data_IF_131459235503
#
_entry.id   IF_131459235503
#
_cell.length_a   1.000
_cell.length_b   1.000
_cell.length_c   1.000
_cell.angle_alpha   90.00
_cell.angle_beta   90.00
_cell.angle_gamma   90.00
#
_symmetry.space_group_name_H-M   'P 1'
#
loop_
_entity.id
_entity.type
_entity.pdbx_description
1 polymer ?
#
# COMPACT_ATOMS: atom_id res chain seq x y z
N UNK A 1 -11.37 -13.89 6.79
CA UNK A 1 -10.24 -14.88 6.00
C UNK A 1 -10.05 -15.96 6.41
N UNK A 2 -10.23 -16.26 7.54
CA UNK A 2 -10.41 -17.86 8.13
C UNK A 2 -11.44 -19.03 7.37
N UNK A 3 -12.67 -18.57 7.52
CA UNK A 3 -13.67 -19.00 6.96
C UNK A 3 -13.61 -19.44 5.45
N UNK A 4 -12.99 -18.25 4.51
CA UNK A 4 -12.54 -18.61 3.10
C UNK A 4 -11.48 -19.32 2.96
N UNK A 5 -10.61 -19.16 3.83
CA UNK A 5 -9.40 -20.43 3.43
C UNK A 5 -9.93 -21.82 3.52
N UNK A 6 -10.82 -21.80 4.58
CA UNK A 6 -11.82 -23.16 4.97
C UNK A 6 -12.60 -24.26 3.57
N UNK A 7 -13.10 -22.80 3.29
CA UNK A 7 -13.76 -22.86 1.79
C UNK A 7 -12.75 -23.26 0.70
N UNK A 8 -11.50 -22.93 0.76
CA UNK A 8 -10.93 -22.52 -0.30
C UNK A 8 -11.32 -21.92 -1.64
N UNK A 9 -11.39 -20.98 -1.12
CA UNK A 9 -11.94 -19.78 -2.18
C UNK A 9 -10.88 -19.10 -2.61
N UNK A 10 -11.31 -18.60 -4.19
CA UNK A 10 -9.97 -18.08 -4.88
C UNK A 10 -10.39 -16.88 -4.40
N UNK A 11 -9.16 -15.84 -4.19
CA UNK A 11 -8.66 -14.84 -3.64
C UNK A 11 -8.50 -14.05 -4.64
N UNK A 12 -8.88 -12.80 -5.27
CA UNK A 12 -8.29 -12.28 -5.56
C UNK A 12 -8.08 -10.70 -5.00
N UNK A 13 -6.74 -9.56 -4.62
CA UNK A 13 -6.91 -8.95 -4.42
C UNK A 13 -7.00 -7.50 -4.88
N UNK A 14 -8.32 -7.14 -5.34
CA UNK A 14 -8.75 -6.17 -6.38
C UNK A 14 -8.34 -4.91 -6.18
N UNK A 15 -7.06 -4.37 -5.09
CA UNK A 15 -6.12 -3.72 -5.02
C UNK A 15 -4.81 -3.78 -5.77
N UNK A 16 -4.94 -5.10 -6.64
CA UNK A 16 -3.37 -5.07 -7.19
C UNK A 16 -3.88 -4.77 -8.61
N UNK A 17 -2.98 -4.48 -9.61
CA UNK A 17 -3.41 -4.49 -10.83
C UNK A 17 -3.71 -6.00 -12.06
N UNK A 18 -5.04 -6.40 -11.45
CA UNK A 18 -5.24 -7.90 -12.10
C UNK A 18 -5.34 -7.71 -14.01
N UNK A 19 -6.68 -6.71 -13.90
CA UNK A 19 -7.12 -6.64 -15.29
C UNK A 19 -6.11 -5.23 -15.82
N UNK A 20 -5.85 -5.61 -17.12
CA UNK A 20 -4.86 -4.21 -17.61
C UNK A 20 -6.18 -3.68 -18.67
N UNK A 21 -6.85 -2.60 -18.13
CA UNK A 21 -7.85 -1.94 -18.79
C UNK A 21 -7.23 -0.16 -18.47
N UNK A 22 -8.05 0.74 -19.32
CA UNK A 22 -7.90 1.64 -19.34
C UNK A 22 -8.34 2.34 -17.98
N UNK A 23 -7.77 3.31 -17.23
CA UNK A 23 -8.13 3.58 -16.02
C UNK A 23 -9.96 4.75 -16.58
N UNK A 24 -9.77 5.17 -18.00
CA UNK A 24 -10.77 6.16 -18.13
C UNK A 24 -11.72 5.53 -18.77
N UNK A 25 -12.23 3.87 -18.15
CA UNK A 25 -13.39 3.50 -18.06
C UNK A 25 -14.29 3.07 -16.68
N UNK A 26 -13.41 3.79 -15.71
CA UNK A 26 -14.34 4.03 -14.77
C UNK A 26 -14.58 5.24 -14.51
N UNK A 27 -14.58 6.03 -15.76
CA UNK A 27 -15.66 7.64 -14.97
C UNK A 27 -17.03 7.35 -15.14
N UNK A 28 -17.60 6.49 -15.80
CA UNK A 28 -18.70 6.32 -15.78
C UNK A 28 -19.41 6.02 -13.92
N UNK A 29 -18.06 5.67 -13.42
CA UNK A 29 -18.61 5.12 -11.67
C UNK A 29 -18.12 6.19 -10.68
N UNK A 30 -16.73 6.43 -10.95
CA UNK A 30 -16.21 7.64 -10.14
C UNK A 30 -15.57 8.76 -11.27
N UNK A 31 -15.22 9.88 -10.23
CA UNK A 31 -14.59 11.07 -11.10
C UNK A 31 -13.29 10.61 -11.18
N UNK A 32 -13.03 11.59 -12.67
CA UNK A 32 -11.38 11.08 -13.19
C UNK A 32 -9.94 11.19 -12.01
N UNK A 33 -10.59 12.05 -10.82
CA UNK A 33 -9.65 13.09 -10.09
C UNK A 33 -10.25 12.00 -8.92
N UNK A 34 -9.47 10.77 -8.63
CA UNK A 34 -9.90 9.70 -7.47
C UNK A 34 -8.66 8.52 -7.34
N UNK A 35 -8.62 8.26 -6.18
CA UNK A 35 -7.60 7.52 -5.76
C UNK A 35 -6.97 5.60 -6.47
N UNK A 36 -6.15 6.35 -6.93
CA UNK A 36 -5.89 5.31 -8.40
C UNK A 36 -6.27 3.67 -7.69
N UNK A 37 -5.31 3.39 -6.56
CA UNK A 37 -5.93 1.93 -6.10
C UNK A 37 -7.57 1.70 -6.12
N UNK A 38 -8.18 2.57 -5.53
CA UNK A 38 -10.03 2.32 -5.97
C UNK A 38 -10.84 2.59 -7.17
N UNK A 39 -10.08 2.98 -8.01
CA UNK A 39 -10.01 2.79 -9.60
C UNK A 39 -9.86 1.78 -10.23
N UNK A 40 -8.72 1.22 -9.62
CA UNK A 40 -8.14 -0.51 -9.86
C UNK A 40 -9.52 -1.49 -9.14
N UNK A 41 -9.51 -0.82 -8.20
CA UNK A 41 -10.81 -2.08 -7.20
C UNK A 41 -11.70 -1.80 -8.50
N UNK A 42 -12.39 -0.85 -8.95
CA UNK A 42 -13.83 -0.65 -9.84
C UNK A 42 -13.47 -1.75 -11.30
N UNK A 43 -12.05 -1.57 -11.91
CA UNK A 43 -11.77 -2.00 -12.88
C UNK A 43 -11.79 -3.63 -12.77
N UNK A 44 -11.25 -4.50 -11.76
CA UNK A 44 -11.33 -5.49 -11.47
C UNK A 44 -12.80 -6.02 -11.13
N UNK A 45 -13.43 -5.20 -10.55
CA UNK A 45 -14.26 -5.69 -9.76
C UNK A 45 -15.77 -5.86 -11.44
N UNK A 46 -15.34 -4.97 -12.05
CA UNK A 46 -15.88 -5.20 -13.49
C UNK A 46 -15.79 -6.40 -14.50
N UNK A 47 -14.93 -6.30 -14.20
CA UNK A 47 -13.85 -7.37 -15.45
C UNK A 47 -13.85 -9.30 -15.04
N UNK A 48 -13.54 -8.64 -13.97
CA UNK A 48 -13.37 -10.44 -13.42
C UNK A 48 -14.76 -10.94 -13.04
N UNK A 49 -14.79 -12.51 -13.24
CA UNK A 49 -15.79 -13.36 -12.93
C UNK A 49 -15.98 -13.57 -11.20
N UNK A 50 -16.49 -12.71 -10.57
CA UNK A 50 -16.34 -12.72 -9.10
C UNK A 50 -17.79 -13.02 -8.77
N UNK A 51 -17.88 -13.94 -7.51
CA UNK A 51 -19.17 -14.81 -6.87
C UNK A 51 -19.93 -13.58 -6.04
N UNK A 52 -18.60 -12.64 -5.07
CA UNK A 52 -18.72 -12.13 -3.99
C UNK A 52 -17.85 -11.15 -4.19
N UNK A 53 -17.83 -9.40 -3.70
CA UNK A 53 -16.48 -8.60 -3.22
C UNK A 53 -16.81 -8.69 -1.81
N UNK A 54 -15.58 -8.13 -1.04
CA UNK A 54 -15.29 -8.32 0.30
C UNK A 54 -14.36 -6.88 0.64
N UNK A 55 -14.90 -5.90 0.94
CA UNK A 55 -14.27 -4.28 0.79
C UNK A 55 -14.39 -3.94 2.89
N UNK A 56 -12.90 -3.72 3.02
CA UNK A 56 -12.73 -3.28 4.27
C UNK A 56 -13.04 -1.84 4.12
N UNK A 57 -13.35 -1.18 4.96
CA UNK A 57 -13.88 0.40 4.89
C UNK A 57 -13.80 1.18 6.38
N UNK A 58 -13.50 2.37 6.03
CA UNK A 58 -13.08 3.42 7.44
C UNK A 58 -11.74 3.46 7.79
N UNK A 59 -11.53 3.35 9.22
CA UNK A 59 -10.08 3.01 9.58
C UNK A 59 -8.82 2.18 8.97
N UNK A 60 -9.44 1.01 9.00
CA UNK A 60 -8.61 0.05 8.02
C UNK A 60 -8.19 0.46 6.62
N UNK A 61 -9.02 1.17 6.16
CA UNK A 61 -8.81 1.47 4.29
C UNK A 61 -8.98 3.12 4.08
N UNK A 62 -10.00 3.40 4.01
CA UNK A 62 -10.25 4.22 4.05
C UNK A 62 -12.09 4.95 3.44
N UNK A 63 -12.67 6.41 4.13
CA UNK A 63 -13.88 6.47 4.11
C UNK A 63 -14.23 6.88 2.40
N UNK A 64 -13.50 6.48 0.98
CA UNK A 64 -13.26 6.64 0.01
C UNK A 64 -13.93 5.44 -0.48
N UNK A 65 -13.34 3.95 0.02
CA UNK A 65 -13.68 3.11 0.01
C UNK A 65 -14.87 2.24 0.49
N UNK A 66 -15.67 3.12 1.16
CA UNK A 66 -16.88 2.74 1.53
C UNK A 66 -17.56 3.51 0.59
N UNK A 67 -17.60 4.52 -0.43
CA UNK A 67 -18.33 5.09 -1.33
C UNK A 67 -18.26 4.23 -2.75
N UNK A 68 -16.81 3.84 -2.59
CA UNK A 68 -16.71 2.79 -3.59
C UNK A 68 -17.53 1.63 -3.73
N UNK A 69 -17.50 0.96 -2.61
CA UNK A 69 -18.35 0.04 -1.89
C UNK A 69 -19.56 -0.10 -2.11
N UNK A 70 -20.43 1.08 -1.95
CA UNK A 70 -21.93 1.74 -1.89
C UNK A 70 -22.00 1.69 -3.96
N UNK A 71 -21.11 2.22 -4.64
CA UNK A 71 -21.42 2.53 -5.88
C UNK A 71 -21.24 0.98 -6.80
N UNK A 72 -20.66 -0.47 -5.62
CA UNK A 72 -20.17 -1.28 -6.55
C UNK A 72 -21.84 -2.27 -6.40
N UNK A 73 -22.07 -2.16 -5.11
CA UNK A 73 -23.44 -2.20 -4.86
C UNK A 73 -24.58 -2.31 -5.51
N UNK A 74 -24.76 -1.04 -6.06
CA UNK A 74 -25.46 -0.34 -6.88
C UNK A 74 -25.94 -1.01 -8.28
N UNK A 75 -24.43 -1.39 -8.69
CA UNK A 75 -24.05 -1.52 -10.07
C UNK A 75 -24.06 -3.23 -10.29
N UNK A 76 -23.19 -4.01 -9.46
CA UNK A 76 -23.28 -5.41 -10.07
C UNK A 76 -24.28 -6.31 -9.43
N UNK A 77 -24.59 -7.23 -9.90
CA UNK A 77 -25.34 -8.20 -9.47
C UNK A 77 -24.94 -9.35 -8.31
N UNK A 78 -23.22 -9.23 -7.69
CA UNK A 78 -22.95 -9.94 -6.99
C UNK A 78 -22.90 -9.47 -5.68
N UNK A 79 -22.90 -9.89 -4.76
CA UNK A 79 -23.07 -9.10 -3.22
C UNK A 79 -21.69 -8.30 -2.81
N UNK A 80 -21.60 -7.23 -2.00
CA UNK A 80 -20.67 -6.20 -2.22
C UNK A 80 -20.87 -6.01 -0.50
N UNK A 81 -20.15 -6.90 0.19
CA UNK A 81 -20.14 -6.70 1.77
C UNK A 81 -18.85 -6.08 2.15
N UNK A 82 -19.15 -4.54 2.76
CA UNK A 82 -18.39 -4.18 3.96
C UNK A 82 -17.89 -4.57 4.86
N UNK A 83 -16.53 -4.50 5.58
CA UNK A 83 -16.55 -5.26 6.63
C UNK A 83 -15.71 -3.65 7.04
N UNK A 84 -15.56 -3.76 8.79
CA UNK A 84 -14.37 -3.09 9.02
C UNK A 84 -13.69 -3.60 10.25
N UNK A 85 -12.25 -3.60 9.61
CA UNK A 85 -11.17 -4.09 10.51
C UNK A 85 -10.76 -3.98 11.78
N UNK A 86 -11.06 -4.53 12.76
CA UNK A 86 -10.70 -3.76 14.44
C UNK A 86 -9.60 -4.39 14.79
N UNK A 87 -8.92 -5.30 13.98
CA UNK A 87 -7.76 -6.18 14.59
C UNK A 87 -6.94 -5.59 15.54
N UNK A 88 -6.83 -5.65 16.95
CA UNK A 88 -5.53 -5.32 17.13
C UNK A 88 -4.70 -5.51 18.01
N UNK A 89 -4.48 -7.35 17.59
CA UNK A 89 -3.22 -8.42 18.11
C UNK A 89 -2.60 -7.99 17.09
N UNK A 90 -0.65 -7.54 17.50
CA UNK A 90 -0.08 -7.18 16.20
C UNK A 90 0.22 -8.95 16.14
N UNK A 91 0.62 -9.45 14.50
CA UNK A 91 1.71 -10.47 13.64
C UNK A 91 3.12 -10.03 13.60
N UNK A 92 3.72 -8.78 14.33
CA UNK A 92 5.18 -8.35 14.01
C UNK A 92 4.81 -7.76 12.60
N UNK A 93 6.06 -7.27 12.23
CA UNK A 93 6.39 -6.59 11.21
C UNK A 93 8.14 -6.84 10.57
N UNK A 94 8.28 -8.33 10.64
CA UNK A 94 9.94 -9.15 10.03
C UNK A 94 9.95 -9.01 8.77
N UNK A 95 8.94 -8.17 7.75
CA UNK A 95 9.60 -8.29 6.25
C UNK A 95 9.98 -6.95 6.34
N UNK A 96 9.05 -5.89 7.23
CA UNK A 96 9.49 -4.34 7.25
C UNK A 96 11.03 -4.39 7.66
N UNK A 97 11.38 -4.59 8.27
CA UNK A 97 12.80 -4.77 8.36
C UNK A 97 14.42 -5.59 8.25
N UNK A 98 13.62 -6.37 7.48
CA UNK A 98 14.78 -7.43 6.55
C UNK A 98 15.84 -6.67 5.61
N UNK A 99 16.50 -7.32 5.00
CA UNK A 99 17.29 -7.10 4.36
C UNK A 99 16.94 -7.72 2.98
N UNK A 100 16.34 -7.13 2.03
CA UNK A 100 15.61 -7.69 1.18
C UNK A 100 14.99 -6.31 -0.15
N UNK A 101 15.27 -6.83 -1.68
CA UNK A 101 14.60 -5.91 -2.10
C UNK A 101 13.26 -5.23 -2.00
N UNK A 102 13.22 -4.06 -2.24
CA UNK A 102 11.89 -2.96 -1.45
C UNK A 102 10.96 -3.96 -2.55
N UNK A 103 10.79 -3.65 -3.69
CA UNK A 103 10.02 -4.37 -4.53
C UNK A 103 9.61 -5.54 -3.84
N UNK A 104 10.18 -6.34 -3.73
CA UNK A 104 9.45 -8.08 -3.19
C UNK A 104 8.79 -8.22 -1.94
N UNK A 105 9.95 -7.20 -0.78
CA UNK A 105 9.37 -6.69 0.58
C UNK A 105 7.66 -6.60 0.09
N UNK A 106 7.43 -5.55 -0.09
CA UNK A 106 5.76 -5.06 -0.60
C UNK A 106 4.85 -6.16 -1.26
N UNK A 107 5.50 -6.77 -2.08
CA UNK A 107 4.73 -7.63 -2.62
C UNK A 107 4.40 -8.77 -1.61
N UNK A 108 5.38 -9.65 -0.57
CA UNK A 108 4.89 -10.17 0.11
C UNK A 108 4.03 -9.70 1.27
N UNK A 109 4.36 -8.81 1.79
CA UNK A 109 3.37 -7.71 2.25
C UNK A 109 1.99 -7.80 1.95
N UNK A 110 1.55 -7.86 0.93
CA UNK A 110 0.72 -7.24 -0.17
C UNK A 110 -0.01 -8.91 0.03
N UNK A 111 0.68 -10.01 -0.40
CA UNK A 111 0.14 -11.34 -0.64
C UNK A 111 -0.37 -11.64 0.96
N UNK A 112 0.39 -11.54 1.84
CA UNK A 112 0.31 -11.43 3.44
C UNK A 112 -1.26 -11.45 3.58
N UNK A 113 -2.09 -10.26 3.12
CA UNK A 113 -3.27 -9.81 3.87
C UNK A 113 -4.44 -10.86 3.09
N UNK A 114 -4.30 -11.89 2.18
CA UNK A 114 -4.52 -12.80 1.71
C UNK A 114 -4.28 -14.31 2.70
N UNK A 115 -3.73 -14.46 3.74
CA UNK A 115 -3.67 -15.05 4.69
C UNK A 115 -3.80 -15.19 6.39
N UNK A 116 -4.45 -15.84 6.83
CA UNK A 116 -4.80 -15.87 8.56
C UNK A 116 -3.23 -16.38 9.03
N UNK A 117 -2.54 -16.69 8.61
CA UNK A 117 -0.84 -17.10 9.20
C UNK A 117 -0.05 -16.25 9.72
N UNK A 118 1.07 -16.08 10.55
CA UNK A 118 1.67 -15.23 11.00
C UNK A 118 2.92 -15.40 10.40
N UNK A 119 3.72 -14.42 10.36
CA UNK A 119 5.11 -14.23 9.28
C UNK A 119 6.08 -14.63 9.94
N UNK A 120 6.83 -15.34 9.03
CA UNK A 120 8.05 -15.99 9.78
C UNK A 120 8.83 -14.76 10.20
N UNK A 121 9.86 -15.37 11.32
CA UNK A 121 10.54 -14.26 12.07
C UNK A 121 11.87 -14.33 10.53
N UNK A 122 12.14 -13.01 10.36
CA UNK A 122 13.44 -12.60 9.45
C UNK A 122 14.41 -11.89 10.67
N UNK A 123 15.78 -11.90 10.13
CA UNK A 123 16.89 -10.87 11.22
C UNK A 123 16.16 -9.40 10.31
N UNK A 124 16.16 -9.05 11.28
CA UNK A 124 16.40 -7.32 10.98
C UNK A 124 17.87 -7.21 10.88
N UNK A 125 17.80 -5.57 9.72
CA UNK A 125 18.99 -5.27 9.36
C UNK A 125 19.18 -4.05 10.07
N UNK A 126 19.85 -3.26 9.94
CA UNK A 126 20.21 -1.75 10.24
C UNK A 126 19.49 -0.87 8.88
N UNK A 127 18.92 -0.13 8.99
CA UNK A 127 18.01 0.74 7.98
C UNK A 127 19.68 1.84 7.49
N UNK A 128 19.56 1.69 6.04
CA UNK A 128 20.35 3.58 5.14
C UNK A 128 18.99 3.96 4.67
N UNK A 129 17.84 3.83 4.67
CA UNK A 129 16.75 4.51 4.09
C UNK A 129 15.62 3.86 4.84
N UNK A 130 15.00 4.85 4.56
CA UNK A 130 13.10 4.38 4.94
C UNK A 130 12.54 4.92 3.98
N UNK A 131 11.11 4.05 3.54
CA UNK A 131 10.01 4.07 2.75
C UNK A 131 9.04 4.80 3.91
N UNK A 132 8.01 5.02 3.96
CA UNK A 132 6.90 5.35 4.87
C UNK A 132 5.71 5.61 3.90
N UNK A 133 4.50 4.56 3.39
CA UNK A 133 3.29 5.10 2.53
C UNK A 133 2.72 3.66 2.99
N UNK A 134 1.76 3.73 1.42
CA UNK A 134 0.84 2.65 1.01
C UNK A 134 1.61 1.92 0.06
N UNK A 135 1.31 1.00 -0.33
CA UNK A 135 1.71 0.31 -1.70
C UNK A 135 1.43 1.25 -2.61
N UNK A 136 2.20 1.27 -3.57
CA UNK A 136 2.18 2.05 -4.97
C UNK A 136 1.63 0.94 -5.81
N UNK A 137 0.80 1.59 -6.70
CA UNK A 137 -0.02 1.18 -7.66
C UNK A 137 1.45 0.69 -8.37
N UNK A 138 2.62 1.49 -9.04
CA UNK A 138 3.61 1.22 -9.46
C UNK A 138 5.21 0.57 -8.90
N UNK A 139 4.92 -0.68 -8.90
CA UNK A 139 6.38 -1.64 -7.93
C UNK A 139 7.73 -0.61 -8.56
N UNK A 140 7.45 -0.18 -9.91
CA UNK A 140 9.08 -0.28 -10.02
C UNK A 140 9.42 0.94 -9.67
N UNK A 141 8.90 1.77 -8.74
CA UNK A 141 9.44 2.72 -8.28
C UNK A 141 10.25 2.64 -6.75
N UNK A 142 9.70 1.10 -6.62
CA UNK A 142 10.34 0.82 -5.03
C UNK A 142 11.45 0.27 -5.63
N UNK A 143 12.06 -0.24 -6.83
CA UNK A 143 13.46 -0.86 -7.22
C UNK A 143 14.44 0.37 -7.56
N UNK A 144 14.76 1.95 -6.51
CA UNK A 144 15.40 3.23 -6.42
C UNK A 144 15.90 2.66 -5.43
N UNK A 145 15.28 2.11 -4.25
CA UNK A 145 15.77 1.89 -2.92
C UNK A 145 16.70 0.95 -2.42
N UNK A 146 17.52 1.20 -1.64
CA UNK A 146 18.11 0.23 -1.03
C UNK A 146 17.68 -1.62 -0.61
N UNK A 147 18.43 -2.56 -0.74
CA UNK A 147 17.58 -3.79 0.05
C UNK A 147 17.60 -3.30 1.75
N UNK A 148 18.13 -2.68 2.13
CA UNK A 148 18.45 -2.00 3.55
C UNK A 148 17.17 -1.18 3.80
N UNK A 149 16.12 -0.48 3.06
CA UNK A 149 15.19 0.17 3.26
C UNK A 149 14.07 -0.30 4.32
N UNK A 150 13.94 0.29 5.71
CA UNK A 150 13.17 -0.41 6.87
C UNK A 150 11.49 0.10 5.85
N UNK A 151 10.65 -0.31 6.26
CA UNK A 151 8.90 0.18 5.43
C UNK A 151 8.41 0.23 6.94
N UNK A 152 7.75 1.92 6.85
CA UNK A 152 6.93 2.66 7.55
C UNK A 152 5.33 2.48 6.87
N UNK A 153 4.77 3.35 7.82
CA UNK A 153 3.10 3.85 7.32
C UNK A 153 1.97 2.82 7.22
N UNK A 154 1.41 2.75 6.56
CA UNK A 154 0.21 1.87 6.38
C UNK A 154 0.38 0.55 5.91
N UNK A 155 1.41 0.51 5.24
CA UNK A 155 2.28 -0.99 5.02
C UNK A 155 2.47 -2.08 5.74
N UNK A 156 3.21 -1.43 7.02
CA UNK A 156 3.41 -1.92 8.08
C UNK A 156 2.42 -2.06 8.91
N UNK A 157 1.38 -1.22 8.77
CA UNK A 157 -0.02 -1.75 9.54
C UNK A 157 -0.58 -3.20 8.51
N UNK A 158 -0.15 -2.99 7.95
CA UNK A 158 -0.91 -4.34 6.37
C UNK A 158 -0.14 -5.39 7.67
N UNK A 159 1.49 -5.45 7.05
CA UNK A 159 2.34 -6.91 7.49
C UNK A 159 1.64 -6.78 9.14
N UNK A 160 1.19 -6.13 9.94
CA UNK A 160 1.55 -6.46 11.64
C UNK A 160 -0.50 -6.49 11.87
N UNK A 161 -0.91 -6.51 10.58
CA UNK A 161 -2.74 -7.57 10.54
C UNK A 161 -3.13 -6.46 11.62
N UNK A 162 -3.01 -4.83 11.49
CA UNK A 162 -3.88 -3.92 12.46
C UNK A 162 -3.71 -3.20 11.61
N UNK A 163 -4.56 -2.67 10.79
CA UNK A 163 -4.57 -1.80 9.71
C UNK A 163 -4.40 -0.40 10.14
N UNK A 164 -5.42 0.06 11.18
CA UNK A 164 -6.15 1.02 12.13
C UNK A 164 -5.34 1.12 12.86
N UNK A 165 -4.50 0.95 13.26
CA UNK A 165 -3.48 0.97 14.19
C UNK A 165 -2.27 2.60 13.85
N UNK A 166 -3.15 3.86 14.35
CA UNK A 166 -2.39 5.31 13.90
C UNK A 166 -1.12 5.49 14.59
N UNK A 167 -1.28 4.76 15.82
CA UNK A 167 0.23 4.95 16.02
C UNK A 167 1.13 4.26 15.55
N UNK A 168 0.85 2.79 14.77
CA UNK A 168 2.17 2.44 14.29
C UNK A 168 2.46 3.03 12.68
N UNK A 169 1.19 3.73 12.21
CA UNK A 169 1.20 4.01 11.21
C UNK A 169 2.12 5.11 11.30
N UNK A 170 2.31 6.07 12.48
CA UNK A 170 2.88 7.18 12.62
C UNK A 170 3.78 7.31 13.37
N UNK A 171 4.70 6.13 13.02
CA UNK A 171 6.10 5.69 13.64
C UNK A 171 7.05 5.47 12.16
N UNK A 172 7.92 6.76 12.30
CA UNK A 172 9.10 6.51 11.37
C UNK A 172 10.66 6.36 12.23
N UNK A 173 11.51 6.59 11.40
CA UNK A 173 13.09 6.59 11.85
C UNK A 173 13.82 7.80 11.58
N UNK A 174 13.81 8.83 12.54
CA UNK A 174 14.25 9.87 12.19
C UNK A 174 15.95 10.26 11.46
N UNK A 175 16.35 9.07 12.34
CA UNK A 175 18.12 9.23 11.99
C UNK A 175 18.17 8.86 10.48
N UNK A 176 17.45 8.06 9.43
CA UNK A 176 17.30 7.94 8.07
C UNK A 176 16.98 8.75 6.89
N UNK A 177 17.40 8.64 5.83
CA UNK A 177 16.70 9.66 4.76
C UNK A 177 15.61 9.37 4.42
N UNK A 178 14.36 9.46 4.60
CA UNK A 178 12.66 8.99 4.52
C UNK A 178 12.18 9.52 3.35
N UNK A 179 11.83 8.72 2.49
CA UNK A 179 10.59 8.93 1.17
C UNK A 179 9.30 8.67 2.28
N UNK A 180 8.13 9.64 2.25
CA UNK A 180 7.20 9.47 2.31
C UNK A 180 6.24 9.61 1.37
N UNK A 181 6.33 8.80 0.96
CA UNK A 181 5.19 8.26 -0.72
C UNK A 181 3.40 8.13 -0.17
N UNK A 182 2.87 8.91 -0.94
CA UNK A 182 1.47 8.43 -0.79
C UNK A 182 1.10 8.35 -2.21
N UNK A 183 -0.03 7.69 -2.95
CA UNK A 183 -0.90 7.70 -3.72
C UNK A 183 -1.81 9.03 -3.72
N UNK A 184 -1.92 9.59 -5.43
CA UNK A 184 -2.78 11.08 -5.86
C UNK A 184 -4.16 10.73 -4.40
N UNK A 185 -5.15 11.41 -4.27
CA UNK A 185 -6.18 11.60 -4.01
C UNK A 185 -6.82 10.30 -3.04
N UNK A 186 -5.62 9.51 -1.94
CA UNK A 186 -5.40 8.48 -1.11
C UNK A 186 -5.87 9.97 0.15
N UNK A 187 -6.66 9.60 1.20
CA UNK A 187 -6.50 10.02 3.00
C UNK A 187 -5.12 10.32 3.23
N UNK A 188 -4.30 8.89 3.44
CA UNK A 188 -3.35 9.18 3.99
C UNK A 188 -2.16 9.90 3.50
N UNK A 189 -2.38 10.61 2.46
CA UNK A 189 -1.71 11.73 2.08
C UNK A 189 -1.24 13.09 2.87
N UNK A 190 -2.45 13.27 3.75
CA UNK A 190 -2.70 14.33 4.83
C UNK A 190 -1.29 13.86 6.20
N UNK A 191 -1.36 12.36 6.31
CA UNK A 191 -0.73 11.94 6.96
C UNK A 191 0.93 12.02 6.80
N UNK A 192 1.22 11.56 5.84
CA UNK A 192 2.54 11.02 4.75
C UNK A 192 3.01 12.64 5.15
N UNK A 193 2.44 13.73 4.31
CA UNK A 193 2.92 15.06 4.43
C UNK A 193 3.32 16.01 5.93
N UNK A 194 2.45 16.03 6.40
CA UNK A 194 2.52 15.74 8.07
C UNK A 194 3.74 15.46 8.92
N UNK A 195 3.87 14.03 8.72
CA UNK A 195 5.57 13.57 8.97
C UNK A 195 6.28 13.87 8.58
N UNK A 196 6.47 14.39 7.09
CA UNK A 196 7.65 14.71 6.40
C UNK A 196 7.87 15.86 6.85
N UNK A 197 6.62 16.99 7.00
CA UNK A 197 7.36 17.75 7.74
C UNK A 197 7.61 18.06 9.02
N UNK A 198 8.37 17.20 9.87
CA UNK A 198 8.56 16.90 11.11
C UNK A 198 9.82 16.18 10.95
N UNK A 199 10.00 15.58 9.42
CA UNK A 199 11.42 14.68 9.59
C UNK A 199 12.36 15.54 9.46
N UNK A 200 13.69 15.12 9.62
CA UNK A 200 15.27 16.35 9.35
C UNK A 200 15.08 15.90 8.36
N UNK A 201 15.45 14.73 7.51
CA UNK A 201 16.15 14.33 6.10
C UNK A 201 14.38 13.84 5.38
N UNK A 202 13.58 14.40 4.68
CA UNK A 202 12.53 13.62 4.01
C UNK A 202 12.31 14.54 2.48
N UNK A 203 12.07 13.64 1.81
CA UNK A 203 11.20 13.80 0.88
C UNK A 203 9.66 13.33 0.50
N UNK A 204 8.87 14.29 0.80
CA UNK A 204 7.37 13.59 0.28
C UNK A 204 7.02 13.78 -1.02
N UNK A 205 6.54 12.55 -1.44
CA UNK A 205 5.88 11.76 -2.74
C UNK A 205 4.82 11.83 -2.86
N UNK A 206 4.06 12.37 -3.75
CA UNK A 206 2.60 12.05 -4.17
C UNK A 206 2.52 11.61 -5.52
N UNK A 207 1.96 10.48 -5.97
CA UNK A 207 2.22 9.97 -7.40
C UNK A 207 0.74 9.29 -7.50
N UNK A 208 0.28 9.71 -8.64
CA UNK A 208 -0.83 9.17 -9.39
C UNK A 208 -0.78 8.23 -10.08
N UNK A 209 -1.02 7.88 -11.61
CA UNK A 209 -1.07 6.40 -11.89
C UNK A 209 0.09 5.55 -12.26
N UNK A 210 1.47 6.12 -12.61
CA UNK A 210 2.63 5.69 -12.92
C UNK A 210 3.89 7.26 -12.67
N UNK A 211 4.83 6.66 -12.10
CA UNK A 211 6.02 7.81 -12.10
C UNK A 211 6.52 7.76 -13.29
N UNK A 212 6.20 8.78 -13.42
CA UNK A 212 7.21 9.02 -14.67
C UNK A 212 9.32 9.90 -14.08
N UNK A 213 9.92 9.74 -15.58
CA UNK A 213 11.21 10.33 -14.93
C UNK A 213 11.54 10.98 -14.14
N UNK A 214 10.83 12.01 -13.94
CA UNK A 214 10.90 13.22 -13.10
C UNK A 214 10.89 12.77 -11.87
N UNK A 215 9.99 11.99 -11.28
CA UNK A 215 9.89 11.49 -10.03
C UNK A 215 10.43 10.24 -9.73
N UNK A 216 10.69 9.54 -10.48
CA UNK A 216 12.23 9.04 -10.72
C UNK A 216 13.28 9.28 -9.79
N UNK A 217 13.55 10.08 -10.64
CA UNK A 217 15.02 10.96 -11.09
C UNK A 217 15.02 11.77 -9.16
N UNK A 218 14.08 12.35 -8.92
CA UNK A 218 13.65 12.64 -7.74
C UNK A 218 14.40 11.94 -6.72
N UNK A 219 13.57 10.48 -6.59
CA UNK A 219 13.39 9.70 -5.52
C UNK A 219 15.19 9.50 -5.51
N UNK A 220 15.68 9.01 -6.68
CA UNK A 220 17.22 8.70 -7.08
C UNK A 220 18.07 9.14 -6.28
N UNK A 221 18.12 10.80 -6.65
CA UNK A 221 18.91 12.09 -6.20
C UNK A 221 19.10 12.49 -4.79
N UNK A 222 17.66 12.48 -4.35
CA UNK A 222 17.83 12.52 -2.62
C UNK A 222 18.24 11.21 -1.95
N UNK A 223 18.05 9.80 -2.27
CA UNK A 223 19.07 8.79 -1.85
C UNK A 223 19.82 8.82 -2.10
N UNK A 224 21.02 9.58 -2.88
CA UNK A 224 21.99 9.46 -3.17
C UNK A 224 22.46 10.65 -2.35
N UNK A 225 21.86 11.87 -2.12
CA UNK A 225 22.51 13.37 -1.80
C UNK A 225 22.33 12.48 -0.05
N UNK A 226 21.62 11.58 0.34
CA UNK A 226 21.57 11.59 1.52
C UNK A 226 22.64 10.58 2.36
N UNK A 227 23.54 9.68 0.92
CA UNK A 227 24.07 9.28 1.33
C UNK A 227 23.71 7.22 1.42
N UNK A 228 22.26 7.38 1.61
CA UNK A 228 21.70 5.60 0.73
C UNK A 228 21.99 5.19 -0.25
N UNK A 229 22.73 5.27 -1.06
CA UNK A 229 23.59 4.89 -1.90
C UNK A 229 22.95 3.24 -2.20
N UNK A 230 22.18 3.13 -3.64
CA UNK A 230 21.98 1.65 -4.11
C UNK A 230 23.95 0.84 -3.55
N UNK A 231 23.59 -0.52 -3.42
CA UNK A 231 24.62 -1.14 -4.01
C UNK A 231 25.07 -1.19 -5.10
N UNK A 232 24.94 0.02 -6.20
CA UNK A 232 25.76 -0.23 -6.92
C UNK A 232 26.64 -1.65 -7.77
N UNK A 233 25.90 -2.14 -8.60
CA UNK A 233 26.65 -2.90 -9.11
C UNK A 233 27.84 -3.97 -8.62
#
# INVERSE_FOLDING_TARGET
MAALEKCRATLFDLDETIVRRDMEETILYLPRVYCAILRTVVINSLHLDLQAIIMDVGPGKCDCALHVATILADRLSIPVLTTINRDTTPYGNPLCTADMPLPEKIAQICKSIQSTARHRELPACLPTAAFWGVPPRDFSLLALFPNTTHVYGWTRCMENKTPADLRLESLYNAAVPTVFFAQSFCAKTALAKHLADKHPCALFLDNDISAGSSVRAKIQAFLELSGACHASC
#
